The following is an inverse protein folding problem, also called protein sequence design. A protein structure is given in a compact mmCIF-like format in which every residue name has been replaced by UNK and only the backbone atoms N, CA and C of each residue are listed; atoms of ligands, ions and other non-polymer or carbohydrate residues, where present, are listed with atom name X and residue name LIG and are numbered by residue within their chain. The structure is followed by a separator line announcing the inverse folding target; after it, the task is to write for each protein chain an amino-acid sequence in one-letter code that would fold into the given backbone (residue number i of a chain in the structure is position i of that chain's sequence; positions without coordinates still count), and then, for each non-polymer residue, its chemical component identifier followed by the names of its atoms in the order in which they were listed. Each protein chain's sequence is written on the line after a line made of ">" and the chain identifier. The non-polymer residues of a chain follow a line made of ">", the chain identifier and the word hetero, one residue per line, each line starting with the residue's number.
data_IF_096469211992
#
_entry.id   IF_096469211992
#
_cell.length_a   1.000
_cell.length_b   1.000
_cell.length_c   1.000
_cell.angle_alpha   90.00
_cell.angle_beta   90.00
_cell.angle_gamma   90.00
#
_symmetry.space_group_name_H-M   'P 1'
#
loop_
_entity.id
_entity.type
_entity.pdbx_description
1 polymer ?
#
# COMPACT_ATOMS: atom_id res chain seq x y z
N UNK A 1 33.25 -1.94 0.17
CA UNK A 1 31.72 -3.36 0.52
C UNK A 1 31.05 -3.14 -1.04
N UNK A 2 31.31 -4.33 -1.35
CA UNK A 2 30.42 -4.37 -2.79
C UNK A 2 28.97 -5.07 -2.22
N UNK A 3 28.20 -4.13 -1.54
CA UNK A 3 26.96 -4.32 -0.57
C UNK A 3 26.25 -4.96 -1.83
N UNK A 4 26.18 -5.50 -2.99
CA UNK A 4 25.38 -6.37 -3.52
C UNK A 4 25.37 -8.09 -3.65
N UNK A 5 26.99 -8.12 -3.69
CA UNK A 5 26.98 -9.44 -3.44
C UNK A 5 27.73 -9.70 -2.41
N UNK A 6 27.37 -9.36 -0.78
CA UNK A 6 27.74 -9.18 0.54
C UNK A 6 26.04 -10.27 0.93
N UNK A 7 26.27 -11.12 0.90
CA UNK A 7 25.50 -11.69 1.86
C UNK A 7 25.22 -12.02 3.04
N UNK A 8 25.75 -11.08 4.16
CA UNK A 8 25.76 -11.04 5.40
C UNK A 8 24.42 -10.18 5.69
N UNK A 9 23.77 -11.04 6.59
CA UNK A 9 22.69 -10.36 7.15
C UNK A 9 21.02 -11.06 6.83
N UNK A 10 21.58 -11.54 5.11
CA UNK A 10 20.55 -12.07 4.27
C UNK A 10 19.92 -13.20 5.48
N UNK A 11 20.30 -14.13 6.22
CA UNK A 11 19.42 -15.44 7.48
C UNK A 11 18.94 -14.14 8.46
N UNK A 12 19.38 -13.42 9.07
CA UNK A 12 18.96 -12.17 9.94
C UNK A 12 17.03 -11.64 9.44
N UNK A 13 17.42 -10.93 7.92
CA UNK A 13 15.86 -10.76 7.35
C UNK A 13 15.48 -11.57 7.56
N UNK A 14 15.89 -13.32 6.85
CA UNK A 14 14.79 -13.77 6.38
C UNK A 14 14.23 -14.77 7.71
N UNK A 15 15.03 -14.60 8.82
CA UNK A 15 14.54 -15.23 9.87
C UNK A 15 13.08 -14.25 10.82
N UNK A 16 13.14 -13.00 10.31
CA UNK A 16 11.80 -12.10 10.26
C UNK A 16 10.72 -12.40 9.77
N UNK A 17 10.75 -13.19 8.78
CA UNK A 17 9.32 -13.23 8.40
C UNK A 17 8.65 -14.05 8.62
N UNK A 18 7.57 -13.99 8.43
CA UNK A 18 6.02 -14.87 9.16
C UNK A 18 5.72 -15.51 7.88
N UNK A 19 5.04 -16.63 7.81
CA UNK A 19 4.53 -17.54 6.87
C UNK A 19 3.68 -16.89 5.80
N UNK A 20 2.64 -15.62 6.77
CA UNK A 20 1.51 -14.90 6.07
C UNK A 20 2.36 -13.91 5.14
N UNK A 21 3.65 -13.72 5.44
CA UNK A 21 4.40 -12.53 4.13
C UNK A 21 4.45 -12.75 3.35
N UNK A 22 4.93 -11.36 2.46
CA UNK A 22 4.54 -11.65 0.88
C UNK A 22 6.12 -11.11 1.00
N UNK A 23 7.62 -11.21 0.13
CA UNK A 23 8.34 -11.57 -0.60
C UNK A 23 8.31 -10.42 -1.74
N UNK A 24 8.31 -9.24 -1.89
CA UNK A 24 9.18 -8.26 -3.17
C UNK A 24 10.22 -8.26 -3.22
N UNK A 25 11.21 -9.06 -4.73
CA UNK A 25 12.30 -9.38 -4.73
C UNK A 25 12.28 -8.09 -5.66
N UNK A 26 13.42 -7.28 -5.38
CA UNK A 26 13.82 -6.14 -6.80
C UNK A 26 15.15 -6.58 -7.36
N UNK A 27 15.78 -6.88 -8.82
CA UNK A 27 17.02 -6.83 -9.49
C UNK A 27 17.22 -5.82 -10.60
N UNK A 28 17.45 -4.74 -11.17
CA UNK A 28 17.52 -4.42 -13.05
C UNK A 28 17.99 -6.00 -13.17
N UNK A 29 19.26 -5.84 -12.98
CA UNK A 29 19.94 -6.97 -13.83
C UNK A 29 19.24 -8.80 -13.85
N UNK A 30 18.24 -8.77 -12.57
CA UNK A 30 17.83 -9.60 -12.38
C UNK A 30 18.73 -10.57 -11.73
N UNK A 31 19.84 -10.53 -11.65
CA UNK A 31 20.98 -11.55 -10.85
C UNK A 31 21.81 -11.33 -10.00
N UNK A 32 21.39 -10.19 -9.13
CA UNK A 32 21.96 -9.47 -8.14
C UNK A 32 22.07 -10.38 -6.89
N UNK A 33 23.33 -11.23 -6.38
CA UNK A 33 22.94 -12.02 -5.78
C UNK A 33 22.48 -12.14 -4.18
N UNK A 34 22.64 -10.99 -3.40
CA UNK A 34 21.46 -10.39 -2.22
C UNK A 34 20.17 -11.03 -2.48
N UNK A 35 19.38 -10.19 -3.33
CA UNK A 35 18.13 -10.38 -4.16
C UNK A 35 18.08 -12.41 -3.99
N UNK A 36 18.44 -12.49 -5.13
CA UNK A 36 18.35 -13.84 -5.23
C UNK A 36 18.47 -15.31 -3.80
N UNK A 37 19.27 -14.53 -3.43
CA UNK A 37 19.83 -15.44 -1.72
C UNK A 37 18.28 -15.04 -1.28
N UNK A 38 17.54 -14.30 -1.07
CA UNK A 38 16.36 -13.78 0.00
C UNK A 38 15.36 -13.94 -0.89
N UNK A 39 15.30 -14.46 -2.78
CA UNK A 39 13.83 -15.21 -2.52
C UNK A 39 14.04 -16.40 -2.89
N UNK A 40 14.88 -17.00 -2.89
CA UNK A 40 15.46 -18.37 -2.44
C UNK A 40 15.33 -19.10 -1.09
N UNK A 41 15.63 -18.14 0.13
CA UNK A 41 15.54 -18.66 1.13
C UNK A 41 13.92 -18.15 1.82
N UNK A 42 13.25 -17.44 1.21
CA UNK A 42 11.77 -16.80 1.54
C UNK A 42 10.88 -18.12 0.66
N UNK A 43 11.15 -18.48 -0.53
CA UNK A 43 10.43 -19.28 -1.27
C UNK A 43 10.89 -21.19 -0.56
N UNK A 44 12.40 -21.18 0.16
CA UNK A 44 12.33 -22.71 0.94
C UNK A 44 11.69 -22.36 2.17
N UNK A 45 11.23 -21.21 3.07
CA UNK A 45 10.00 -21.20 4.24
C UNK A 45 8.38 -21.31 3.39
N UNK A 46 8.61 -21.58 2.41
CA UNK A 46 7.34 -21.68 1.84
C UNK A 46 6.46 -20.22 1.65
N UNK A 47 7.49 -19.08 1.85
CA UNK A 47 6.43 -17.43 1.74
C UNK A 47 6.63 -17.30 0.42
N UNK A 48 5.46 -16.56 0.01
CA UNK A 48 5.67 -16.49 -1.61
C UNK A 48 6.32 -15.04 -2.27
N UNK A 49 6.75 -15.26 -2.96
CA UNK A 49 7.66 -14.32 -3.84
C UNK A 49 7.59 -13.77 -5.09
N UNK A 50 7.53 -12.91 -5.08
CA UNK A 50 7.31 -11.40 -6.34
C UNK A 50 8.64 -11.48 -7.00
N UNK A 51 9.21 -11.35 -8.09
CA UNK A 51 10.33 -11.15 -8.16
C UNK A 51 10.16 -9.90 -9.81
N UNK A 52 10.79 -8.78 -9.30
CA UNK A 52 11.01 -7.70 -10.40
C UNK A 52 12.22 -7.88 -10.78
N UNK A 53 12.31 -7.93 -12.05
CA UNK A 53 13.56 -7.44 -12.84
C UNK A 53 13.09 -6.64 -14.23
N UNK A 54 14.38 -6.20 -15.04
CA UNK A 54 14.39 -5.39 -15.90
C UNK A 54 14.77 -6.21 -17.66
N UNK A 55 15.41 -7.56 -17.30
CA UNK A 55 15.81 -8.80 -18.30
C UNK A 55 15.01 -9.44 -18.11
N UNK A 56 14.48 -10.39 -19.09
CA UNK A 56 13.96 -11.51 -18.89
C UNK A 56 14.77 -12.56 -18.93
N UNK A 57 14.23 -14.16 -18.42
CA UNK A 57 14.64 -15.09 -18.46
C UNK A 57 16.44 -15.17 -17.12
N UNK A 58 16.30 -14.33 -15.85
CA UNK A 58 17.24 -13.95 -15.16
C UNK A 58 17.22 -14.80 -13.75
N UNK A 59 18.11 -15.43 -12.65
CA UNK A 59 17.43 -16.43 -12.04
C UNK A 59 16.73 -15.62 -11.15
N UNK A 60 16.72 -14.51 -10.93
CA UNK A 60 15.70 -13.66 -9.57
C UNK A 60 14.46 -14.53 -10.23
N UNK A 61 13.83 -13.87 -11.41
CA UNK A 61 12.52 -14.35 -11.86
C UNK A 61 12.27 -16.17 -11.67
N UNK A 62 13.36 -16.97 -12.03
CA UNK A 62 12.99 -18.31 -11.65
C UNK A 62 12.74 -19.17 -10.41
N UNK A 63 13.25 -17.91 -9.54
CA UNK A 63 12.79 -17.99 -8.20
C UNK A 63 11.27 -17.57 -7.59
N UNK A 64 10.61 -16.98 -8.48
CA UNK A 64 9.13 -16.50 -7.94
C UNK A 64 7.94 -17.12 -8.25
N UNK A 65 6.84 -17.27 -7.39
CA UNK A 65 5.79 -17.32 -7.69
C UNK A 65 5.26 -16.67 -8.51
N UNK A 66 5.15 -14.91 -8.89
CA UNK A 66 4.92 -14.41 -9.67
C UNK A 66 6.33 -13.60 -10.31
N UNK A 67 6.34 -13.61 -11.36
CA UNK A 67 7.60 -12.92 -12.10
C UNK A 67 7.25 -11.95 -13.04
N UNK A 68 7.52 -10.82 -13.00
CA UNK A 68 7.33 -9.34 -13.21
C UNK A 68 8.59 -8.96 -14.14
N UNK A 69 8.97 -8.75 -15.27
CA UNK A 69 9.30 -8.38 -16.62
C UNK A 69 9.29 -6.95 -16.61
N UNK A 70 10.13 -6.01 -16.44
CA UNK A 70 9.95 -4.58 -16.90
C UNK A 70 10.94 -4.14 -17.69
N UNK A 71 10.57 -4.54 -19.18
CA UNK A 71 11.22 -4.50 -20.05
C UNK A 71 11.62 -2.52 -20.59
N UNK A 72 13.23 -2.40 -19.90
CA UNK A 72 13.49 -0.75 -20.49
C UNK A 72 14.68 -1.34 -21.74
N UNK A 73 14.70 -0.12 -22.45
CA UNK A 73 16.42 0.13 -23.53
C UNK A 73 17.60 0.06 -22.79
N UNK A 74 18.47 -0.06 -23.48
CA UNK A 74 19.83 0.90 -23.21
C UNK A 74 19.74 1.72 -22.42
N UNK A 75 20.36 1.89 -20.80
CA UNK A 75 20.52 3.17 -20.49
C UNK A 75 21.53 4.09 -21.29
N UNK A 76 20.91 5.48 -21.25
CA UNK A 76 22.14 7.09 -21.98
C UNK A 76 23.32 6.94 -21.70
N UNK A 77 23.50 6.17 -19.92
CA UNK A 77 24.66 6.11 -19.68
C UNK A 77 24.70 4.50 -19.38
N UNK A 78 25.61 3.68 -19.82
CA UNK A 78 25.71 1.76 -19.95
C UNK A 78 26.25 2.23 -17.84
N UNK A 79 24.93 0.93 -18.23
CA UNK A 79 25.42 0.57 -16.99
C UNK A 79 24.64 0.87 -15.68
N UNK A 80 23.95 2.31 -15.70
CA UNK A 80 23.31 3.14 -15.07
C UNK A 80 22.24 3.01 -14.63
N UNK A 81 21.75 1.38 -14.18
CA UNK A 81 20.11 1.14 -14.14
C UNK A 81 19.58 2.02 -12.88
N UNK A 82 20.07 2.71 -12.52
CA UNK A 82 19.11 3.80 -11.42
C UNK A 82 18.30 4.54 -11.97
N UNK A 83 18.42 4.98 -13.50
CA UNK A 83 17.81 5.66 -14.64
C UNK A 83 16.61 4.97 -15.42
N UNK A 84 16.55 4.52 -16.45
CA UNK A 84 14.95 4.05 -16.90
C UNK A 84 14.89 2.46 -16.08
N UNK A 85 15.57 1.92 -15.81
CA UNK A 85 15.50 0.57 -14.88
C UNK A 85 14.39 0.76 -13.72
N UNK A 86 15.34 1.73 -12.76
CA UNK A 86 14.95 2.41 -11.65
C UNK A 86 13.71 2.97 -11.67
N UNK A 87 13.21 3.87 -12.83
CA UNK A 87 12.11 4.38 -12.84
C UNK A 87 10.79 3.50 -12.98
N UNK A 88 11.33 2.36 -14.03
CA UNK A 88 9.99 1.91 -14.10
C UNK A 88 9.65 0.63 -13.33
N UNK A 89 10.54 0.90 -12.25
CA UNK A 89 10.23 -0.05 -10.93
C UNK A 89 9.67 0.66 -9.73
N UNK A 90 10.18 1.67 -9.92
CA UNK A 90 9.33 2.54 -8.77
C UNK A 90 8.29 2.55 -9.44
N UNK A 91 7.76 2.84 -10.60
CA UNK A 91 6.30 3.10 -11.11
C UNK A 91 5.36 1.85 -10.42
N UNK A 92 6.08 0.44 -10.98
CA UNK A 92 5.53 -0.72 -10.83
C UNK A 92 5.29 -0.59 -9.24
N UNK A 93 6.08 -0.23 -8.09
CA UNK A 93 6.07 -0.66 -6.36
C UNK A 93 4.93 0.11 -6.27
N UNK A 94 4.75 1.67 -7.07
CA UNK A 94 3.33 2.63 -6.60
C UNK A 94 2.04 2.46 -7.59
N UNK A 95 2.15 1.25 -8.41
CA UNK A 95 0.85 0.59 -8.87
C UNK A 95 0.35 -0.18 -7.91
N UNK A 96 1.31 -1.23 -7.53
CA UNK A 96 1.53 -2.34 -6.95
C UNK A 96 0.52 -1.96 -5.28
N UNK A 97 1.48 -0.86 -4.69
CA UNK A 97 1.08 -0.67 -3.26
C UNK A 97 -0.40 0.55 -3.15
N UNK A 98 -0.88 1.30 -4.20
CA UNK A 98 -1.42 2.05 -4.62
C UNK A 98 -2.97 0.95 -4.56
N UNK A 99 -2.52 -0.12 -5.60
CA UNK A 99 -3.77 -0.87 -5.46
C UNK A 99 -4.28 -1.84 -5.05
N UNK A 100 -3.45 -2.30 -3.73
CA UNK A 100 -3.52 -2.86 -2.54
C UNK A 100 -4.01 -2.18 -1.63
N UNK A 101 -3.43 -0.65 -1.57
CA UNK A 101 -4.71 0.11 -0.82
C UNK A 101 -6.12 0.48 -0.86
N UNK A 102 -6.31 0.54 -2.49
CA UNK A 102 -7.87 0.69 -3.07
C UNK A 102 -7.93 -0.76 -2.47
N UNK A 103 -7.83 -1.73 -2.65
CA UNK A 103 -8.62 -3.21 -2.30
C UNK A 103 -9.06 -3.65 -0.72
N UNK A 104 -7.74 -2.91 -0.25
CA UNK A 104 -7.91 -2.82 1.69
C UNK A 104 -9.26 -1.83 2.06
N UNK A 105 -10.08 -0.92 0.89
CA UNK A 105 -10.32 0.04 0.90
C UNK A 105 -10.59 1.13 1.65
N UNK A 106 -8.92 1.65 2.13
CA UNK A 106 -8.01 2.51 2.02
C UNK A 106 -7.90 3.77 0.87
N UNK A 107 -8.88 4.11 0.10
CA UNK A 107 -8.76 4.95 -0.61
C UNK A 107 -10.68 4.88 -0.84
N UNK A 108 -11.23 5.84 -1.13
CA UNK A 108 -12.98 6.07 -1.77
C UNK A 108 -12.74 7.49 -2.35
N UNK A 109 -13.97 7.15 -3.78
CA UNK A 109 -13.43 8.27 -4.40
C UNK A 109 -12.32 8.96 -5.24
N UNK A 110 -11.36 8.44 -5.09
CA UNK A 110 -9.66 8.70 -5.16
C UNK A 110 -9.20 9.93 -4.35
N UNK A 111 -9.76 9.67 -2.44
CA UNK A 111 -9.65 9.99 -2.14
C UNK A 111 -9.11 8.80 -1.12
N UNK A 112 -7.41 9.36 0.08
CA UNK A 112 -6.64 8.48 0.62
C UNK A 112 -7.45 8.46 2.24
N UNK A 113 -8.37 7.47 2.42
CA UNK A 113 -9.03 7.43 3.60
C UNK A 113 -8.79 6.80 5.02
N UNK A 114 -7.78 6.05 4.78
CA UNK A 114 -6.75 5.93 5.53
C UNK A 114 -5.40 6.38 6.14
N UNK A 115 -5.35 7.75 5.93
CA UNK A 115 -4.60 9.32 6.26
C UNK A 115 -4.05 9.18 7.89
N UNK A 116 -2.86 9.09 8.10
CA UNK A 116 -2.13 9.23 9.25
C UNK A 116 -2.16 10.88 9.40
N UNK A 117 -2.73 11.62 10.11
CA UNK A 117 -3.06 13.14 10.24
C UNK A 117 -1.55 14.04 10.80
N UNK A 118 -0.25 13.68 10.53
CA UNK A 118 0.28 13.69 11.87
C UNK A 118 1.04 15.03 11.66
N UNK A 119 0.73 15.96 10.84
CA UNK A 119 1.54 17.00 10.53
C UNK A 119 0.22 18.61 9.92
N UNK A 120 0.60 19.64 9.94
CA UNK A 120 -0.70 20.49 9.86
C UNK A 120 -0.92 20.43 8.22
N UNK A 121 -0.53 20.24 7.51
CA UNK A 121 -1.00 20.31 6.09
C UNK A 121 -1.69 18.65 5.78
N UNK A 122 -1.34 17.38 6.60
CA UNK A 122 -1.87 16.46 6.70
C UNK A 122 -3.46 16.46 7.25
N UNK A 123 -3.53 17.39 8.24
CA UNK A 123 -4.38 17.55 8.94
C UNK A 123 -5.66 18.19 8.72
N UNK A 124 -5.10 19.64 7.53
CA UNK A 124 -5.66 20.47 6.73
C UNK A 124 -6.12 19.46 5.33
N UNK A 125 -5.80 18.29 5.27
CA UNK A 125 -5.81 17.48 4.54
C UNK A 125 -7.17 16.82 4.50
N UNK A 126 -6.93 15.96 5.89
CA UNK A 126 -8.24 15.07 6.92
C UNK A 126 -9.38 15.85 6.63
N UNK A 127 -9.09 17.40 6.99
CA UNK A 127 -10.70 17.95 7.03
C UNK A 127 -11.07 18.11 5.93
N UNK A 128 -10.62 18.12 5.03
CA UNK A 128 -11.36 18.74 3.76
C UNK A 128 -11.57 17.22 3.03
N UNK A 129 -10.90 16.46 3.14
CA UNK A 129 -11.52 14.93 2.83
C UNK A 129 -13.23 14.65 3.51
N UNK A 130 -12.96 14.93 5.12
CA UNK A 130 -14.40 14.48 5.51
C UNK A 130 -15.41 15.48 5.14
N UNK A 131 -15.09 16.61 5.01
CA UNK A 131 -16.38 17.81 4.79
C UNK A 131 -16.95 17.37 3.02
N UNK A 132 -15.70 16.68 2.27
CA UNK A 132 -16.14 16.93 1.06
C UNK A 132 -16.86 15.36 0.90
N UNK A 133 -16.38 13.93 1.49
CA UNK A 133 -17.06 13.18 1.54
C UNK A 133 -18.60 13.26 2.19
N UNK A 134 -18.25 13.74 3.61
CA UNK A 134 -19.94 14.31 4.35
C UNK A 134 -20.85 15.33 3.67
N UNK A 135 -19.95 15.86 2.74
CA UNK A 135 -20.47 17.06 1.91
C UNK A 135 -21.34 17.87 2.97
N UNK A 136 -20.17 18.46 4.17
CA UNK A 136 -20.13 19.53 5.21
C UNK A 136 -19.65 20.15 5.30
N UNK A 137 -19.11 21.65 6.27
CA UNK A 137 -18.66 22.53 5.82
C UNK A 137 -17.58 21.85 6.99
N UNK A 138 -16.22 22.43 6.66
CA UNK A 138 -14.34 22.45 7.44
C UNK A 138 -14.67 22.15 8.65
N UNK A 139 -15.52 23.11 9.32
CA UNK A 139 -15.70 22.77 10.68
C UNK A 139 -16.67 22.02 11.77
N UNK A 140 -17.38 21.22 10.60
CA UNK A 140 -18.49 20.13 11.06
C UNK A 140 -17.39 19.14 10.96
N UNK A 141 -16.85 18.91 9.85
CA UNK A 141 -15.23 17.65 9.50
C UNK A 141 -14.66 17.63 10.76
N UNK A 142 -13.99 18.70 11.12
CA UNK A 142 -12.90 18.99 12.02
C UNK A 142 -13.42 18.56 13.58
N UNK A 143 -14.67 18.92 14.03
CA UNK A 143 -15.29 18.61 14.99
C UNK A 143 -15.48 16.99 14.85
N UNK A 144 -16.07 16.48 13.92
CA UNK A 144 -16.01 15.06 13.59
C UNK A 144 -14.42 14.22 13.65
N UNK A 145 -13.39 14.56 13.20
CA UNK A 145 -12.38 14.23 13.21
C UNK A 145 -11.74 14.62 14.82
N UNK A 146 -12.25 15.32 15.33
CA UNK A 146 -11.52 15.39 16.73
C UNK A 146 -12.93 14.12 17.67
N UNK A 147 -14.12 13.99 17.39
CA UNK A 147 -14.63 13.24 18.31
C UNK A 147 -14.40 11.73 17.39
N UNK A 148 -13.75 11.43 16.89
CA UNK A 148 -13.46 9.91 16.26
C UNK A 148 -11.70 9.60 16.45
N UNK A 149 -11.59 10.67 17.53
CA UNK A 149 -10.35 10.24 17.68
C UNK A 149 -9.00 10.01 16.49
N UNK A 150 -9.13 11.50 15.52
CA UNK A 150 -8.86 11.55 14.03
C UNK A 150 -9.02 10.46 12.83
N UNK A 151 -9.69 9.14 13.05
CA UNK A 151 -10.18 8.06 12.29
C UNK A 151 -10.98 8.73 11.00
N UNK A 152 -10.28 9.40 9.88
CA UNK A 152 -11.13 9.94 9.05
C UNK A 152 -12.30 8.83 8.23
N UNK A 153 -12.06 7.36 8.68
CA UNK A 153 -13.71 6.93 7.67
C UNK A 153 -14.31 7.19 9.22
N UNK A 154 -14.52 6.66 10.18
CA UNK A 154 -15.13 7.44 11.49
C UNK A 154 -15.57 8.40 11.09
N UNK A 155 -14.99 9.55 11.21
CA UNK A 155 -15.04 11.17 11.24
C UNK A 155 -15.93 11.25 9.90
N UNK A 156 -16.01 10.64 8.68
CA UNK A 156 -17.47 11.12 7.63
C UNK A 156 -18.43 10.44 8.46
N UNK A 157 -18.62 9.03 8.77
CA UNK A 157 -19.94 8.81 9.23
C UNK A 157 -20.87 9.96 10.64
N UNK A 158 -19.84 9.75 11.35
CA UNK A 158 -19.71 11.16 12.34
C UNK A 158 -20.67 11.89 12.01
N UNK A 159 -19.89 12.82 10.90
CA UNK A 159 -20.26 14.13 9.83
C UNK A 159 -21.68 13.90 9.45
N UNK A 160 -21.88 12.36 8.30
CA UNK A 160 -23.14 11.82 8.14
C UNK A 160 -24.71 11.96 9.34
N UNK A 161 -24.28 12.64 10.42
CA UNK A 161 -24.99 12.78 11.72
C UNK A 161 -25.44 10.79 12.31
N UNK A 162 -24.36 9.65 11.76
CA UNK A 162 -24.33 8.95 12.74
C UNK A 162 -23.39 8.96 14.18
N UNK A 163 -24.55 8.08 14.82
CA UNK A 163 -23.51 7.93 16.50
C UNK A 163 -22.20 7.16 15.98
N UNK A 164 -21.45 7.14 17.47
CA UNK A 164 -20.34 6.16 17.41
C UNK A 164 -20.09 4.74 17.30
N UNK A 165 -21.51 4.12 17.85
CA UNK A 165 -21.73 3.19 17.79
C UNK A 165 -22.27 2.06 16.93
N UNK A 166 -22.97 3.20 15.84
CA UNK A 166 -23.41 2.53 14.76
C UNK A 166 -22.39 2.57 13.37
N UNK A 167 -21.59 3.17 14.03
CA UNK A 167 -20.15 4.30 12.53
C UNK A 167 -19.42 2.81 12.98
N UNK A 168 -18.71 2.93 14.56
CA UNK A 168 -18.24 1.64 14.70
C UNK A 168 -18.79 0.04 14.39
N UNK A 169 -19.70 -0.22 14.16
CA UNK A 169 -20.61 -1.19 13.64
C UNK A 169 -20.85 -1.10 12.08
N UNK A 170 -21.35 -0.58 11.50
CA UNK A 170 -20.69 -0.15 10.11
C UNK A 170 -19.58 -0.48 9.59
N UNK A 171 -18.73 0.36 9.98
CA UNK A 171 -17.26 -0.35 9.64
C UNK A 171 -16.57 -1.44 9.60
N UNK A 172 -16.93 -2.60 10.87
CA UNK A 172 -16.90 -3.85 11.08
C UNK A 172 -17.28 -4.68 10.12
N UNK A 173 -18.52 -4.33 10.22
CA UNK A 173 -19.85 -5.02 8.95
C UNK A 173 -19.18 -5.36 7.82
N UNK A 174 -18.95 -3.88 7.14
CA UNK A 174 -18.26 -3.04 5.74
C UNK A 174 -16.35 -3.77 5.82
N UNK A 175 -16.10 -4.01 6.67
CA UNK A 175 -14.28 -4.25 6.68
C UNK A 175 -13.55 -3.10 6.34
N UNK A 176 -14.28 -1.82 7.01
CA UNK A 176 -13.68 -0.46 6.68
C UNK A 176 -13.48 0.32 5.40
N UNK A 177 -14.52 -0.09 4.76
CA UNK A 177 -14.69 0.09 3.15
C UNK A 177 -15.97 1.22 3.55
N UNK A 178 -15.44 2.17 3.09
CA UNK A 178 -16.82 3.30 2.82
C UNK A 178 -17.44 3.08 2.15
N UNK A 179 -17.40 2.95 0.76
CA UNK A 179 -18.80 2.76 0.30
C UNK A 179 -19.92 2.02 0.51
N UNK A 180 -19.90 1.14 1.41
CA UNK A 180 -20.53 -0.07 1.84
C UNK A 180 -21.48 0.60 2.99
N UNK A 181 -20.84 1.31 4.00
CA UNK A 181 -21.25 1.81 5.63
C UNK A 181 -22.13 2.99 5.14
N UNK A 182 -21.71 4.30 3.91
CA UNK A 182 -22.57 4.51 3.34
C UNK A 182 -24.29 4.27 2.86
N UNK A 183 -23.94 3.21 2.07
CA UNK A 183 -24.88 3.03 1.35
C UNK A 183 -25.88 2.13 2.36
N UNK A 184 -25.16 1.55 3.56
CA UNK A 184 -25.83 1.21 4.65
C UNK A 184 -26.88 2.31 5.43
N UNK A 185 -26.25 3.73 5.83
CA UNK A 185 -26.63 4.51 6.42
C UNK A 185 -27.50 5.22 5.59
N UNK A 186 -27.54 5.30 4.16
CA UNK A 186 -28.84 5.63 3.56
C UNK A 186 -29.79 5.25 3.27
N UNK A 187 -29.73 3.41 3.83
CA UNK A 187 -30.93 2.65 4.09
C UNK A 187 -31.82 3.47 5.38
N UNK A 188 -31.05 3.66 6.90
CA UNK A 188 -31.49 3.49 7.66
C UNK A 188 -32.27 4.85 8.07
N UNK A 189 -31.43 5.67 7.04
CA UNK A 189 -32.32 7.32 7.14
C UNK A 189 -33.38 7.25 6.50
N UNK A 190 -33.86 6.20 5.33
CA UNK A 190 -35.12 6.22 5.10
C UNK A 190 -36.15 5.39 5.60
N UNK A 191 -36.02 4.53 6.17
CA UNK A 191 -36.27 3.63 7.22
C UNK A 191 -37.41 4.47 8.37
#
# INVERSE_FOLDING_TARGET
>A
AETEDDLSGVDDIVDRFGIDDLVIALSASGSTPYSCEIAKKAHAKGIKVIAIANNAATPLLDLADVAIVLPTRAEVLAGSTRLGAGTAQKVALNVISTLAAVQLGHVFHGMMVNLKADNAKLRGRAVGIVANIASVSEHEAERALIASARNLKLAVLLAKGCDAATSKSLLAEHQGRLGGCLAALENLQKA
#
